data_IF_415996555495
#
_entry.id   IF_415996555495
#
_cell.length_a   1.000
_cell.length_b   1.000
_cell.length_c   1.000
_cell.angle_alpha   90.00
_cell.angle_beta   90.00
_cell.angle_gamma   90.00
#
_symmetry.space_group_name_H-M   'P 1'
#
loop_
_entity.id
_entity.type
_entity.pdbx_description
1 polymer ?
#
# COMPACT_ATOMS: atom_id res chain seq x y z
N UNK A 1 21.33 24.35 28.80
CA UNK A 1 21.33 24.10 27.80
C UNK A 1 20.98 22.37 26.84
N UNK A 2 20.10 22.33 26.27
CA UNK A 2 19.89 21.18 25.84
C UNK A 2 20.94 21.52 24.15
N UNK A 3 21.61 20.10 24.01
CA UNK A 3 21.91 20.12 22.82
C UNK A 3 21.06 19.83 22.20
N UNK A 4 20.94 20.52 20.70
CA UNK A 4 20.15 20.06 19.99
C UNK A 4 20.95 18.96 18.70
N UNK A 5 20.80 17.58 18.88
CA UNK A 5 21.75 16.45 18.41
C UNK A 5 20.79 17.11 16.67
N UNK A 6 21.28 17.33 15.41
CA UNK A 6 20.97 17.40 14.29
C UNK A 6 20.51 16.18 13.83
N UNK A 7 18.96 15.96 13.63
CA UNK A 7 18.71 14.52 12.88
C UNK A 7 19.90 14.20 11.80
N UNK A 8 19.97 12.99 11.96
CA UNK A 8 21.19 12.19 10.67
C UNK A 8 20.04 12.01 9.43
N UNK A 9 20.59 13.50 8.82
CA UNK A 9 19.91 13.43 7.14
C UNK A 9 19.85 11.90 6.56
N UNK A 10 18.40 11.59 6.35
CA UNK A 10 18.02 10.20 6.09
C UNK A 10 18.32 10.44 4.84
N UNK A 11 19.32 9.55 4.41
CA UNK A 11 19.83 9.46 2.61
C UNK A 11 18.61 9.01 1.93
N UNK A 12 18.06 9.17 0.82
CA UNK A 12 17.44 8.46 -0.14
C UNK A 12 17.35 7.30 -0.82
N UNK A 13 16.49 6.51 -0.22
CA UNK A 13 16.01 5.16 -0.62
C UNK A 13 16.34 4.99 -2.51
N UNK A 14 16.03 5.94 -2.97
CA UNK A 14 15.39 5.83 -4.47
C UNK A 14 15.92 7.24 -5.13
N UNK A 15 16.35 7.55 -6.17
CA UNK A 15 16.64 9.27 -6.90
C UNK A 15 15.33 8.56 -7.49
N UNK A 16 15.49 10.15 -7.84
CA UNK A 16 14.05 10.74 -8.80
C UNK A 16 13.31 9.91 -9.08
N UNK A 17 14.06 9.58 -10.88
CA UNK A 17 13.39 8.79 -11.98
C UNK A 17 13.11 7.49 -11.37
N UNK A 18 13.85 6.91 -10.66
CA UNK A 18 13.83 5.59 -10.14
C UNK A 18 12.44 5.55 -8.93
N UNK A 19 12.11 6.86 -8.24
CA UNK A 19 11.11 6.74 -7.44
C UNK A 19 9.90 6.56 -8.51
N UNK A 20 9.78 7.33 -8.95
CA UNK A 20 8.07 7.79 -10.51
C UNK A 20 8.30 6.15 -11.02
N UNK A 21 9.69 5.31 -10.89
CA UNK A 21 9.32 4.29 -11.94
C UNK A 21 8.22 2.99 -11.12
N UNK A 22 9.38 3.06 -9.58
CA UNK A 22 8.60 2.82 -8.90
C UNK A 22 7.58 2.34 -8.02
N UNK A 23 7.02 3.99 -7.98
CA UNK A 23 5.48 4.58 -7.46
C UNK A 23 4.30 3.59 -8.47
N UNK A 24 4.79 3.96 -9.98
CA UNK A 24 3.71 3.84 -11.01
C UNK A 24 3.41 2.14 -10.88
N UNK A 25 4.87 1.02 -10.67
CA UNK A 25 5.21 -0.08 -10.40
C UNK A 25 4.03 -0.52 -9.63
N UNK A 26 4.35 0.07 -8.06
CA UNK A 26 3.97 -0.24 -7.09
C UNK A 26 2.27 -0.27 -7.15
N UNK A 27 1.61 0.50 -7.61
CA UNK A 27 0.49 0.98 -7.57
C UNK A 27 -0.20 0.26 -8.76
N UNK A 28 0.29 -0.32 -9.97
CA UNK A 28 0.37 -1.47 -10.81
C UNK A 28 -0.64 -2.85 -10.07
N UNK A 29 1.19 -2.73 -9.45
CA UNK A 29 1.11 -4.22 -8.53
C UNK A 29 0.22 -4.29 -7.63
N UNK A 30 -0.16 -3.23 -7.05
CA UNK A 30 -1.44 -2.97 -5.73
C UNK A 30 -2.82 -3.15 -6.42
N UNK A 31 -2.40 -2.89 -7.20
CA UNK A 31 -4.28 -2.85 -8.23
C UNK A 31 -4.91 -4.18 -8.54
N UNK A 32 -3.36 -5.26 -8.88
CA UNK A 32 -3.69 -6.40 -8.62
C UNK A 32 -3.88 -7.83 -7.48
N UNK A 33 -3.54 -6.83 -6.46
CA UNK A 33 -3.54 -7.41 -5.23
C UNK A 33 -2.79 -8.98 -5.17
N UNK A 34 -1.41 -8.83 -6.10
CA UNK A 34 -0.53 -10.15 -6.55
C UNK A 34 0.63 -9.84 -5.60
N UNK A 35 0.51 -10.46 -4.57
CA UNK A 35 2.16 -10.48 -3.37
C UNK A 35 2.64 -11.04 -4.19
N UNK A 36 2.76 -11.65 -5.08
CA UNK A 36 4.50 -12.24 -5.49
C UNK A 36 5.09 -11.09 -6.24
N UNK A 37 3.72 -10.60 -7.36
CA UNK A 37 4.09 -9.08 -7.57
C UNK A 37 4.85 -8.21 -7.25
N UNK A 38 4.05 -7.83 -5.67
CA UNK A 38 4.60 -7.07 -4.46
C UNK A 38 6.06 -7.11 -4.34
N UNK A 39 6.62 -8.59 -4.10
CA UNK A 39 7.75 -8.82 -3.55
C UNK A 39 8.94 -8.37 -4.74
N UNK A 40 8.60 -8.68 -5.65
CA UNK A 40 9.14 -8.52 -7.13
C UNK A 40 9.84 -7.72 -7.16
N UNK A 41 8.74 -6.43 -6.93
CA UNK A 41 8.62 -4.63 -7.64
C UNK A 41 9.59 -4.73 -6.36
N UNK A 42 9.71 -4.73 -5.00
CA UNK A 42 10.62 -4.65 -3.86
C UNK A 42 12.24 -4.75 -4.48
N UNK A 43 12.14 -5.98 -4.79
CA UNK A 43 13.70 -6.78 -5.15
C UNK A 43 13.69 -5.91 -6.41
N UNK A 44 13.19 -5.51 -7.29
CA UNK A 44 13.54 -5.23 -8.62
C UNK A 44 14.32 -3.67 -8.39
N UNK A 45 13.77 -3.01 -7.34
CA UNK A 45 14.21 -1.81 -6.91
C UNK A 45 15.06 -1.63 -5.72
N UNK A 46 15.78 -3.06 -5.38
CA UNK A 46 16.85 -3.26 -4.27
C UNK A 46 16.59 -2.90 -3.09
N UNK A 47 14.94 -2.64 -2.82
CA UNK A 47 14.76 -2.44 -1.75
C UNK A 47 14.58 -3.41 -0.58
N UNK A 48 15.16 -4.28 -0.74
CA UNK A 48 14.88 -6.16 -0.08
C UNK A 48 15.40 -5.55 1.39
N UNK A 49 16.79 -5.23 1.24
CA UNK A 49 17.30 -4.70 2.21
C UNK A 49 17.22 -4.02 3.16
N UNK A 50 16.25 -2.64 3.23
CA UNK A 50 16.26 -1.63 3.48
C UNK A 50 15.21 -2.69 5.03
N UNK A 51 15.53 -1.98 6.46
CA UNK A 51 14.89 -2.44 7.26
C UNK A 51 13.20 -2.60 7.42
N UNK A 52 12.76 -1.80 6.88
CA UNK A 52 11.33 -1.66 7.09
C UNK A 52 10.58 -2.37 5.53
N UNK A 53 11.60 -3.28 5.03
CA UNK A 53 11.13 -4.31 3.99
C UNK A 53 10.53 -5.43 4.50
N UNK A 54 10.72 -6.15 5.74
CA UNK A 54 10.56 -7.00 5.83
C UNK A 54 8.84 -6.87 6.79
N UNK A 55 9.07 -5.99 7.66
CA UNK A 55 7.38 -5.61 8.25
C UNK A 55 6.06 -5.17 7.01
N UNK A 56 6.88 -4.72 5.84
CA UNK A 56 6.21 -4.23 4.59
C UNK A 56 5.51 -5.13 4.09
N UNK A 57 6.55 -6.24 3.37
CA UNK A 57 6.03 -7.59 3.22
C UNK A 57 5.20 -8.61 4.13
N UNK A 58 5.49 -8.63 5.34
CA UNK A 58 4.46 -9.07 6.18
C UNK A 58 3.02 -8.71 6.36
N UNK A 59 3.11 -7.60 6.40
CA UNK A 59 1.90 -6.58 6.20
C UNK A 59 0.52 -7.00 5.04
N UNK A 60 2.06 -6.68 3.82
CA UNK A 60 1.55 -7.05 2.23
C UNK A 60 0.85 -8.89 1.91
N UNK A 61 1.70 -9.30 2.65
CA UNK A 61 0.67 -10.50 2.89
C UNK A 61 -0.46 -10.83 3.72
N UNK A 62 -0.60 -10.23 4.75
CA UNK A 62 -1.62 -10.30 5.59
C UNK A 62 -2.62 -9.55 4.64
N UNK A 63 -2.73 -8.63 3.86
CA UNK A 63 -3.96 -7.80 3.18
C UNK A 63 -3.98 -8.25 2.23
N UNK A 64 -3.33 -8.92 1.49
CA UNK A 64 -3.51 -9.74 -0.17
C UNK A 64 -3.58 -10.78 -0.18
N UNK A 65 -3.73 -11.80 1.43
CA UNK A 65 -3.61 -12.96 1.38
C UNK A 65 -5.04 -13.40 1.10
N UNK A 66 -5.83 -12.81 1.64
CA UNK A 66 -7.25 -12.87 1.13
C UNK A 66 -7.23 -13.13 -0.74
N UNK A 67 -7.05 -12.59 -1.23
CA UNK A 67 -7.14 -12.93 -2.40
C UNK A 67 -6.39 -13.65 -3.21
N UNK A 68 -5.11 -13.58 -3.11
CA UNK A 68 -4.11 -14.82 -3.26
C UNK A 68 -4.81 -16.07 -3.23
N UNK A 69 -5.67 -16.93 -2.52
CA UNK A 69 -6.31 -17.73 -2.23
C UNK A 69 -7.35 -18.49 -3.18
N UNK A 70 -7.08 -18.78 -4.48
CA UNK A 70 -8.15 -18.99 -5.23
C UNK A 70 -8.91 -20.57 -5.01
N UNK A 71 -8.18 -21.50 -3.81
CA UNK A 71 -8.38 -22.53 -3.08
C UNK A 71 -10.04 -21.94 -1.97
N UNK A 72 -9.87 -21.03 -1.48
CA UNK A 72 -11.23 -20.07 -1.28
C UNK A 72 -12.30 -19.97 -1.58
N UNK A 73 -11.99 -19.35 -3.31
CA UNK A 73 -13.09 -19.22 -4.08
C UNK A 73 -13.37 -17.52 -3.94
N UNK A 74 -12.29 -16.69 -3.54
CA UNK A 74 -12.37 -14.95 -3.71
C UNK A 74 -11.67 -14.95 -5.05
N UNK A 75 -12.69 -13.70 -5.57
CA UNK A 75 -12.67 -13.42 -6.79
C UNK A 75 -12.29 -11.89 -6.85
N UNK A 76 -11.25 -10.96 -7.57
CA UNK A 76 -11.56 -9.64 -7.23
C UNK A 76 -12.06 -9.32 -8.75
N UNK A 77 -13.28 -8.36 -8.15
CA UNK A 77 -13.97 -8.28 -9.37
C UNK A 77 -13.28 -6.66 -9.67
N UNK A 78 -13.15 -5.63 -9.11
CA UNK A 78 -12.45 -4.08 -9.30
C UNK A 78 -11.80 -3.79 -8.12
N UNK A 79 -10.50 -3.57 -8.63
CA UNK A 79 -9.46 -2.43 -8.17
C UNK A 79 -9.33 -0.86 -7.89
N UNK A 80 -10.13 0.35 -7.18
CA UNK A 80 -9.64 1.75 -7.33
C UNK A 80 -8.72 2.58 -6.35
N UNK A 81 -8.03 3.33 -6.81
CA UNK A 81 -7.05 4.02 -6.18
C UNK A 81 -7.27 5.10 -5.99
N UNK A 82 -7.22 6.06 -5.18
CA UNK A 82 -7.38 7.03 -4.39
C UNK A 82 -6.40 7.82 -3.55
N UNK A 83 -6.01 9.36 -3.58
CA UNK A 83 -5.02 9.76 -3.16
C UNK A 83 -6.03 10.06 -1.75
N UNK A 84 -5.43 9.80 -0.80
CA UNK A 84 -6.35 9.86 1.02
C UNK A 84 -5.23 10.32 1.73
N UNK A 85 -5.86 11.16 2.90
CA UNK A 85 -4.62 10.99 4.01
C UNK A 85 -4.47 9.99 5.24
N UNK A 86 -3.51 10.36 6.25
CA UNK A 86 -3.55 9.02 7.17
C UNK A 86 -4.38 10.11 8.01
N UNK A 87 -5.29 9.41 8.87
CA UNK A 87 -6.07 9.72 9.85
C UNK A 87 -5.34 9.94 11.51
N UNK A 88 -4.31 9.07 11.71
CA UNK A 88 -4.01 9.43 12.85
C UNK A 88 -2.60 10.81 13.25
N UNK A 89 -2.00 10.40 11.54
CA UNK A 89 -0.96 11.65 11.93
C UNK A 89 -1.42 12.93 11.91
N UNK A 90 -0.81 13.56 12.34
CA UNK A 90 -0.88 15.03 12.84
C UNK A 90 -0.89 15.57 12.00
N UNK A 91 -0.31 15.37 11.11
CA UNK A 91 0.24 16.77 9.46
C UNK A 91 -0.90 15.74 8.30
N UNK A 92 -1.58 14.72 8.47
CA UNK A 92 -2.54 14.52 7.45
C UNK A 92 -1.51 14.14 5.73
N UNK A 93 -0.73 13.55 6.62
CA UNK A 93 0.67 12.97 5.44
C UNK A 93 -0.74 12.02 4.35
N UNK A 94 0.03 12.47 2.98
CA UNK A 94 -0.69 11.90 1.81
C UNK A 94 -0.09 10.48 1.61
N UNK A 95 -1.26 9.65 1.82
CA UNK A 95 -1.09 8.32 1.37
C UNK A 95 -2.00 7.89 0.12
N UNK A 96 -1.59 6.26 -0.22
CA UNK A 96 -2.07 5.84 -1.56
C UNK A 96 -3.13 4.98 -1.37
N UNK A 97 -4.65 5.15 -1.14
CA UNK A 97 -5.30 4.01 -0.85
C UNK A 97 -5.55 3.24 -2.14
N UNK A 98 -5.91 2.30 -1.81
CA UNK A 98 -6.77 1.08 -2.51
C UNK A 98 -7.78 0.54 -1.90
N UNK A 99 -9.18 0.46 -2.51
CA UNK A 99 -10.33 0.13 -2.56
C UNK A 99 -10.55 -1.33 -3.70
N UNK A 100 -11.01 -2.47 -3.06
CA UNK A 100 -10.82 -3.87 -3.20
C UNK A 100 -12.13 -4.44 -3.31
N UNK A 101 -13.15 -4.29 -4.46
CA UNK A 101 -14.18 -5.10 -4.85
C UNK A 101 -14.16 -6.74 -4.89
N UNK A 102 -14.71 -7.66 -3.89
CA UNK A 102 -14.33 -9.18 -4.05
C UNK A 102 -15.40 -10.02 -4.47
N UNK A 103 -15.93 -11.01 -4.28
CA UNK A 103 -16.84 -11.89 -4.30
C UNK A 103 -16.65 -13.23 -3.82
N UNK A 104 -17.19 -13.90 -2.90
CA UNK A 104 -16.57 -15.32 -2.12
C UNK A 104 -17.64 -16.45 -3.42
N UNK A 105 -16.97 -17.22 -4.41
CA UNK A 105 -17.66 -17.74 -5.13
C UNK A 105 -17.94 -19.24 -4.23
N UNK A 106 -17.24 -19.54 -3.45
CA UNK A 106 -17.43 -20.98 -2.92
C UNK A 106 -18.02 -20.96 -1.25
N UNK A 107 -19.30 -19.37 -1.11
CA UNK A 107 -19.88 -19.54 -0.11
C UNK A 107 -21.16 -20.39 -0.14
N UNK A 108 -21.11 -21.38 0.66
CA UNK A 108 -22.37 -22.46 0.62
C UNK A 108 -23.97 -21.56 0.84
N UNK A 109 -23.79 -20.49 1.66
CA UNK A 109 -24.69 -19.95 1.87
C UNK A 109 -25.55 -19.01 1.14
N UNK A 110 -24.41 -17.90 0.21
CA UNK A 110 -24.64 -17.25 -0.58
C UNK A 110 -23.87 -16.62 -1.75
N UNK A 111 -23.59 -17.89 -2.84
CA UNK A 111 -22.34 -18.02 -4.31
C UNK A 111 -23.21 -16.89 -4.41
N UNK A 112 -21.65 -15.86 -4.65
CA UNK A 112 -21.70 -14.98 -5.84
C UNK A 112 -22.40 -13.83 -5.94
N UNK A 113 -23.55 -13.32 -4.87
CA UNK A 113 -24.40 -12.78 -4.49
C UNK A 113 -23.56 -11.55 -4.27
N UNK A 114 -23.01 -11.32 -2.92
CA UNK A 114 -22.60 -10.25 -2.61
C UNK A 114 -21.31 -10.14 -2.75
N UNK A 115 -20.96 -8.27 -3.03
CA UNK A 115 -19.87 -8.13 -3.25
C UNK A 115 -19.30 -7.45 -1.99
N UNK A 116 -18.10 -7.76 -1.57
CA UNK A 116 -17.04 -7.48 -0.27
C UNK A 116 -16.64 -6.62 -0.69
N UNK A 117 -16.44 -5.09 0.13
CA UNK A 117 -15.62 -4.39 -0.22
C UNK A 117 -14.34 -4.15 1.01
N UNK A 118 -12.66 -4.30 0.43
CA UNK A 118 -11.42 -4.17 1.59
C UNK A 118 -10.58 -2.96 0.98
N UNK A 119 -10.15 -2.29 1.74
CA UNK A 119 -9.38 -1.36 1.70
C UNK A 119 -8.20 -1.23 2.29
N UNK A 120 -7.26 -0.76 1.56
CA UNK A 120 -5.02 -0.49 2.11
C UNK A 120 -5.10 0.92 1.43
N UNK A 121 -3.99 1.18 2.94
CA UNK A 121 -3.33 2.22 1.79
C UNK A 121 -1.94 2.04 1.79
N UNK A 122 -1.06 2.29 1.41
CA UNK A 122 0.43 2.89 0.87
C UNK A 122 1.19 4.23 1.58
N UNK A 123 1.38 4.19 2.20
CA UNK A 123 2.32 5.35 2.95
C UNK A 123 4.01 5.29 1.91
N UNK A 124 3.93 6.85 1.11
CA UNK A 124 5.55 7.03 0.48
C UNK A 124 5.47 8.30 1.12
N UNK A 125 7.19 8.49 1.54
CA UNK A 125 7.85 9.90 1.91
C UNK A 125 8.62 10.08 0.54
N UNK A 126 8.30 10.89 -0.20
CA UNK A 126 8.98 11.71 -1.01
C UNK A 126 8.79 12.88 -0.91
N UNK A 127 10.31 13.69 -1.13
CA UNK A 127 10.42 14.46 -1.38
C UNK A 127 11.58 14.73 -2.07
N UNK A 128 11.61 16.25 -3.52
CA UNK A 128 12.07 16.39 -4.33
C UNK A 128 12.58 15.38 -5.59
N UNK A 129 11.38 14.37 -5.22
CA UNK A 129 11.31 13.43 -6.37
C UNK A 129 11.98 12.07 -5.49
N UNK A 130 12.67 11.79 -4.44
CA UNK A 130 13.49 11.03 -3.78
C UNK A 130 12.36 10.31 -3.07
N UNK A 131 12.69 9.02 -3.20
CA UNK A 131 12.01 8.20 -1.47
C UNK A 131 12.53 8.37 -0.80
N UNK A 132 12.30 8.50 0.55
CA UNK A 132 12.69 8.36 1.73
C UNK A 132 12.69 7.35 2.68
N UNK A 133 11.34 6.59 2.90
CA UNK A 133 10.15 5.97 3.56
C UNK A 133 9.47 5.34 2.50
N UNK A 134 8.99 3.95 3.16
CA UNK A 134 7.67 3.45 2.15
C UNK A 134 7.09 3.01 3.85
N UNK A 135 5.79 2.56 3.49
CA UNK A 135 5.14 1.87 4.98
C UNK A 135 3.91 1.32 4.58
N UNK A 136 3.26 0.53 5.28
CA UNK A 136 1.37 0.89 5.18
C UNK A 136 1.23 1.81 5.64
N UNK A 137 -0.26 2.16 5.33
CA UNK A 137 -0.89 3.13 6.10
C UNK A 137 -2.38 2.32 6.78
N UNK A 138 -2.20 1.79 8.36
CA UNK A 138 -3.44 1.20 8.97
C UNK A 138 -4.67 2.36 9.05
N UNK A 139 -4.53 3.39 9.30
CA UNK A 139 -5.77 4.09 9.78
C UNK A 139 -5.23 5.36 8.54
N UNK A 140 -6.25 5.31 7.93
CA UNK A 140 -6.59 6.62 6.37
C UNK A 140 -7.98 6.34 6.12
N UNK A 141 -8.40 7.87 5.33
CA UNK A 141 -9.66 8.28 5.47
C UNK A 141 -10.43 7.88 3.88
N UNK A 142 -11.20 7.20 4.03
CA UNK A 142 -12.12 6.63 2.94
C UNK A 142 -12.12 7.78 1.69
N UNK A 143 -12.51 7.52 0.66
CA UNK A 143 -12.54 7.95 -0.71
C UNK A 143 -13.90 9.04 -0.11
N UNK A 144 -14.76 8.23 0.67
CA UNK A 144 -16.17 9.43 0.41
C UNK A 144 -15.57 10.42 2.13
N UNK A 145 -15.02 10.29 2.68
CA UNK A 145 -14.05 11.19 3.94
C UNK A 145 -13.26 12.15 3.03
N UNK A 146 -12.29 11.89 2.04
CA UNK A 146 -11.65 12.84 1.70
C UNK A 146 -12.99 13.96 0.73
N UNK A 147 -13.79 13.09 -0.04
CA UNK A 147 -14.93 13.97 -0.69
C UNK A 147 -15.59 15.20 0.08
N UNK A 148 -15.40 15.12 1.79
CA UNK A 148 -15.85 16.14 2.76
C UNK A 148 -14.94 17.10 3.36
N UNK A 149 -13.61 16.85 2.91
CA UNK A 149 -12.38 17.99 3.40
C UNK A 149 -12.29 18.97 2.21
#
# INVERSE_FOLDING_TARGET
MQQIIPSKIKAPLLPAIKTSEFVNELVAVCKQVDFKKLKNTFNKFKLQNHPDFIDFINQGEHNFGLFNNIDKGFEVVSTETHESKCSFCSLGKTVIGFNVNYKKNKDSRLPSRIIYANSFAVNLEIKNGYLYEFGWCNSFLSKEQMKQL
#
